data_IF_179099910902
#
_entry.id   IF_179099910902
#
_cell.length_a   1.000
_cell.length_b   1.000
_cell.length_c   1.000
_cell.angle_alpha   90.00
_cell.angle_beta   90.00
_cell.angle_gamma   90.00
#
_symmetry.space_group_name_H-M   'P 1'
#
loop_
_entity.id
_entity.type
_entity.pdbx_description
1 polymer ?
#
# COMPACT_ATOMS: atom_id res chain seq x y z
N UNK A 1 7.05 -11.56 10.97
CA UNK A 1 7.81 -11.84 9.49
C UNK A 1 8.31 -10.32 9.35
N UNK A 2 7.38 -9.13 9.98
CA UNK A 2 7.82 -8.13 9.27
C UNK A 2 8.77 -7.62 10.27
N UNK A 3 9.10 -7.81 11.33
CA UNK A 3 10.00 -7.69 12.44
C UNK A 3 11.18 -7.97 11.85
N UNK A 4 11.41 -9.20 11.39
CA UNK A 4 12.81 -9.48 10.86
C UNK A 4 12.93 -9.34 9.06
N UNK A 5 12.28 -8.80 9.04
CA UNK A 5 12.15 -8.39 7.29
C UNK A 5 12.88 -6.89 6.96
N UNK A 6 12.38 -5.87 8.27
CA UNK A 6 12.73 -4.06 8.05
C UNK A 6 14.09 -4.46 8.67
N UNK A 7 14.70 -3.10 8.54
CA UNK A 7 15.99 -2.65 8.92
C UNK A 7 16.30 -1.79 8.32
N UNK A 8 17.51 -0.92 8.60
CA UNK A 8 18.45 -0.10 7.78
C UNK A 8 19.30 -0.99 7.28
N UNK A 9 19.26 -0.13 5.84
CA UNK A 9 20.59 -0.82 4.88
C UNK A 9 21.05 0.07 4.07
N UNK A 10 22.13 -0.22 4.64
CA UNK A 10 23.34 0.65 4.37
C UNK A 10 23.51 0.80 2.19
N UNK A 11 22.84 -0.18 1.70
CA UNK A 11 22.78 -0.42 0.30
C UNK A 11 21.47 0.18 -0.37
N UNK A 12 20.73 1.03 0.33
CA UNK A 12 20.06 1.48 -0.19
C UNK A 12 19.74 2.79 0.45
N UNK A 13 20.33 3.71 -0.43
CA UNK A 13 20.23 5.56 -0.24
C UNK A 13 19.03 5.83 0.45
N UNK A 14 17.53 5.30 0.28
CA UNK A 14 16.60 5.93 0.53
C UNK A 14 15.46 4.57 1.80
N UNK A 15 16.96 3.99 2.27
CA UNK A 15 16.23 3.48 3.50
C UNK A 15 16.14 4.26 5.07
N UNK A 16 15.29 4.17 5.47
CA UNK A 16 14.88 4.77 6.89
C UNK A 16 14.79 4.46 7.80
N UNK A 17 15.25 4.52 8.96
CA UNK A 17 14.71 4.21 10.11
C UNK A 17 13.59 3.85 10.71
N UNK A 18 12.67 3.06 10.75
CA UNK A 18 11.11 3.24 11.52
C UNK A 18 11.25 3.76 12.73
N UNK A 19 9.70 4.86 12.52
CA UNK A 19 9.59 5.71 14.06
C UNK A 19 9.51 4.59 15.77
N UNK A 20 8.95 3.16 15.29
CA UNK A 20 8.34 2.20 16.11
C UNK A 20 9.67 0.89 15.84
N UNK A 21 9.57 0.62 17.34
CA UNK A 21 10.67 -0.55 17.63
C UNK A 21 10.46 -2.02 16.93
N UNK A 22 9.27 -2.01 16.83
CA UNK A 22 8.42 -3.36 16.27
C UNK A 22 6.97 -3.74 15.66
N UNK A 23 6.88 -3.67 14.65
CA UNK A 23 5.48 -3.78 14.18
C UNK A 23 4.58 -4.65 14.81
N UNK A 24 4.93 -6.06 15.57
CA UNK A 24 4.04 -6.87 16.38
C UNK A 24 3.84 -6.55 17.66
N UNK A 25 4.75 -5.27 18.47
CA UNK A 25 4.52 -5.01 19.00
C UNK A 25 3.10 -3.53 19.43
N UNK A 26 3.55 -2.95 17.70
CA UNK A 26 2.67 -1.75 17.68
C UNK A 26 1.29 -2.31 17.54
N UNK A 27 1.09 -3.77 16.66
CA UNK A 27 -0.18 -4.31 16.61
C UNK A 27 -0.77 -4.85 18.13
N UNK A 28 -0.11 -5.51 18.49
CA UNK A 28 -0.43 -6.01 19.91
C UNK A 28 -1.10 -4.75 21.39
N UNK A 29 -0.47 -3.51 21.13
CA UNK A 29 -1.13 -2.49 21.71
C UNK A 29 -2.72 -2.16 21.13
N UNK A 30 -2.99 -2.46 19.98
CA UNK A 30 -3.50 -2.23 18.82
C UNK A 30 -5.20 -3.02 19.22
N UNK A 31 -5.65 -3.49 20.17
CA UNK A 31 -6.94 -4.11 20.24
C UNK A 31 -8.22 -4.28 19.38
N UNK A 32 -8.41 -3.17 19.18
CA UNK A 32 -9.39 -3.18 17.94
C UNK A 32 -9.01 -1.81 17.05
N UNK A 33 -10.28 -1.15 16.38
CA UNK A 33 -9.80 -0.37 14.75
C UNK A 33 -10.24 1.26 15.46
N UNK A 34 -10.70 1.04 17.28
CA UNK A 34 -11.68 2.31 17.36
C UNK A 34 -10.48 3.44 17.51
N UNK A 35 -11.16 4.35 17.07
CA UNK A 35 -10.39 6.08 16.76
C UNK A 35 -9.61 5.67 15.39
N UNK A 36 -9.41 4.98 15.29
CA UNK A 36 -8.36 4.68 13.43
C UNK A 36 -9.05 5.84 12.47
N UNK A 37 -8.89 6.55 12.27
CA UNK A 37 -9.22 7.21 10.91
C UNK A 37 -8.75 6.35 9.96
N UNK A 38 -10.08 6.31 8.69
CA UNK A 38 -9.50 5.71 7.49
C UNK A 38 -10.06 6.64 6.46
N UNK A 39 -9.64 7.17 5.18
CA UNK A 39 -9.78 7.59 4.17
C UNK A 39 -9.94 6.19 3.02
N UNK A 40 -11.25 6.05 2.42
CA UNK A 40 -11.87 4.77 1.71
C UNK A 40 -11.78 5.96 0.29
N UNK A 41 -11.14 5.09 -0.60
CA UNK A 41 -11.18 5.48 -2.41
C UNK A 41 -11.45 4.86 -3.07
N UNK A 42 -12.16 4.25 -4.10
CA UNK A 42 -13.22 3.26 -4.63
C UNK A 42 -12.04 3.12 -6.04
N UNK A 43 -11.59 4.24 -6.91
CA UNK A 43 -10.62 3.89 -8.09
C UNK A 43 -9.75 5.26 -8.01
N UNK A 44 -8.55 4.39 -6.94
CA UNK A 44 -7.62 5.55 -6.75
C UNK A 44 -6.73 6.02 -7.82
N UNK A 45 -6.66 5.12 -9.00
CA UNK A 45 -5.93 5.55 -9.95
C UNK A 45 -6.56 5.89 -11.64
N UNK A 46 -7.72 6.01 -11.17
CA UNK A 46 -8.28 6.73 -12.47
C UNK A 46 -8.48 5.61 -13.88
N UNK A 47 -8.47 4.22 -12.96
CA UNK A 47 -8.05 2.97 -14.22
C UNK A 47 -9.69 2.11 -14.64
N UNK A 48 -10.43 2.92 -13.70
CA UNK A 48 -11.62 1.59 -13.23
C UNK A 48 -11.20 0.39 -12.14
N UNK A 49 -12.21 -0.07 -11.36
CA UNK A 49 -11.98 -1.21 -10.57
C UNK A 49 -13.50 -2.13 -11.07
N UNK A 50 -12.94 -2.99 -10.98
CA UNK A 50 -14.08 -4.22 -11.20
C UNK A 50 -15.47 -4.36 -10.11
N UNK A 51 -16.25 -4.49 -10.81
CA UNK A 51 -17.32 -3.95 -9.50
C UNK A 51 -17.94 -5.02 -8.51
N UNK A 52 -17.17 -6.37 -8.63
CA UNK A 52 -17.29 -7.41 -7.54
C UNK A 52 -15.96 -6.52 -6.61
N UNK A 53 -14.93 -6.14 -7.46
CA UNK A 53 -13.86 -6.10 -6.74
C UNK A 53 -14.66 -4.68 -5.50
N UNK A 54 -15.12 -3.68 -6.11
CA UNK A 54 -15.17 -2.01 -5.55
C UNK A 54 -16.55 -2.69 -4.55
N UNK A 55 -17.13 -3.63 -5.18
CA UNK A 55 -18.67 -3.88 -4.02
C UNK A 55 -18.02 -4.77 -2.28
N UNK A 56 -16.55 -5.14 -3.26
CA UNK A 56 -16.11 -5.92 -1.39
C UNK A 56 -15.10 -5.16 -0.62
N UNK A 57 -14.72 -4.40 -1.38
CA UNK A 57 -13.60 -3.22 -0.94
C UNK A 57 -14.32 -2.26 0.03
N UNK A 58 -15.46 -1.80 -0.86
CA UNK A 58 -16.45 -0.65 -0.01
C UNK A 58 -16.92 -1.42 1.14
N UNK A 59 -17.32 -3.17 1.09
CA UNK A 59 -18.02 -3.46 2.58
C UNK A 59 -17.04 -4.13 3.46
N UNK A 60 -15.59 -4.02 2.89
CA UNK A 60 -14.92 -4.05 3.67
C UNK A 60 -14.60 -2.95 4.45
N UNK A 61 -14.82 -1.86 3.93
CA UNK A 61 -14.74 -0.42 4.48
C UNK A 61 -15.63 0.09 5.38
N UNK A 62 -17.00 -0.56 5.57
CA UNK A 62 -17.71 -0.71 6.42
C UNK A 62 -17.64 -1.47 6.84
N UNK A 63 -17.40 -2.89 6.85
CA UNK A 63 -17.13 -3.55 8.55
C UNK A 63 -16.24 -2.48 9.38
N UNK A 64 -14.78 -1.80 8.84
CA UNK A 64 -14.28 -1.34 9.53
C UNK A 64 -14.77 -0.16 10.36
N UNK A 65 -15.45 0.32 9.96
CA UNK A 65 -16.61 1.32 10.31
C UNK A 65 -17.36 0.96 11.69
N UNK A 66 -17.92 -0.21 11.50
CA UNK A 66 -18.34 -1.10 12.54
C UNK A 66 -17.58 -1.45 13.64
N UNK A 67 -16.74 -1.98 13.37
CA UNK A 67 -15.67 -1.93 14.32
C UNK A 67 -15.13 -0.70 15.18
N UNK A 68 -15.37 0.36 14.63
CA UNK A 68 -15.42 1.81 15.58
C UNK A 68 -14.33 2.38 15.30
N UNK A 69 -13.70 1.90 13.78
CA UNK A 69 -12.87 3.09 12.93
C UNK A 69 -14.12 4.25 12.32
N UNK A 70 -13.59 5.66 12.09
CA UNK A 70 -13.98 6.69 11.48
C UNK A 70 -13.35 6.52 10.19
N UNK A 71 -14.50 6.41 9.10
CA UNK A 71 -14.42 5.47 7.96
C UNK A 71 -15.14 6.74 6.91
N UNK A 72 -13.95 7.64 6.19
CA UNK A 72 -14.79 8.57 5.18
C UNK A 72 -14.24 8.51 3.71
N UNK A 73 -15.15 8.42 2.75
CA UNK A 73 -15.24 8.02 1.54
C UNK A 73 -14.46 9.98 1.13
N UNK A 74 -13.05 9.16 0.13
CA UNK A 74 -12.69 10.41 -0.35
C UNK A 74 -12.88 10.67 -2.06
N UNK A 75 -12.79 11.69 -2.46
CA UNK A 75 -12.23 11.70 -3.39
C UNK A 75 -10.90 12.16 -3.94
N UNK A 76 -9.99 11.05 -4.08
CA UNK A 76 -8.59 11.03 -4.03
C UNK A 76 -8.23 10.25 -5.82
N UNK A 77 -7.69 10.89 -6.06
CA UNK A 77 -6.91 10.51 -7.44
C UNK A 77 -5.00 10.95 -7.40
N UNK A 78 -4.95 9.90 -7.74
CA UNK A 78 -3.18 9.65 -8.18
C UNK A 78 -2.86 9.29 -9.53
N UNK A 79 -3.87 9.35 -10.46
CA UNK A 79 -4.03 9.08 -11.93
C UNK A 79 -2.95 9.78 -12.62
N UNK A 80 -2.75 11.02 -12.07
CA UNK A 80 -1.19 11.60 -12.47
C UNK A 80 0.19 11.27 -12.25
N UNK A 81 -0.15 10.30 -11.43
CA UNK A 81 1.59 9.06 -11.34
C UNK A 81 1.85 8.04 -12.28
N UNK A 82 0.57 7.67 -12.94
CA UNK A 82 0.36 7.01 -13.89
C UNK A 82 1.23 6.63 -14.87
N UNK A 83 1.71 7.58 -15.52
CA UNK A 83 2.86 7.86 -16.67
C UNK A 83 4.55 7.87 -15.94
N UNK A 84 4.87 8.94 -14.73
CA UNK A 84 6.00 8.40 -14.18
C UNK A 84 6.22 6.92 -13.83
N UNK A 85 4.70 6.34 -13.36
CA UNK A 85 5.10 5.34 -13.08
C UNK A 85 5.72 4.19 -14.28
N UNK A 86 5.03 3.88 -15.15
CA UNK A 86 4.90 3.34 -15.91
C UNK A 86 6.78 3.51 -17.24
N UNK A 87 7.28 4.65 -17.47
CA UNK A 87 8.20 5.04 -17.35
C UNK A 87 9.32 4.48 -16.69
N UNK A 88 9.38 5.02 -15.40
CA UNK A 88 10.06 4.12 -14.12
C UNK A 88 10.06 2.37 -13.92
N UNK A 89 8.94 1.78 -14.61
CA UNK A 89 9.03 0.47 -14.43
C UNK A 89 9.81 -0.14 -16.00
N UNK A 90 9.77 0.95 -17.14
CA UNK A 90 10.26 0.53 -18.03
C UNK A 90 11.78 0.62 -18.22
N UNK A 91 12.06 1.34 -17.17
CA UNK A 91 13.42 1.67 -16.89
C UNK A 91 13.84 0.26 -16.25
N UNK A 92 13.47 -0.12 -15.01
CA UNK A 92 14.02 -1.10 -14.07
C UNK A 92 14.16 -2.25 -14.75
N UNK A 93 12.86 -2.58 -15.98
CA UNK A 93 13.07 -3.74 -16.95
C UNK A 93 14.14 -3.46 -17.69
N UNK A 94 14.63 -2.46 -18.65
CA UNK A 94 15.60 -2.28 -19.59
C UNK A 94 16.67 -2.07 -18.40
N UNK A 95 17.30 -2.12 -17.53
CA UNK A 95 18.47 -1.89 -16.73
C UNK A 95 18.85 -4.22 -16.23
N UNK A 96 17.53 -4.61 -16.79
CA UNK A 96 17.80 -6.28 -16.53
C UNK A 96 17.74 -6.95 -17.98
N UNK A 97 17.53 -6.41 -19.17
CA UNK A 97 17.31 -6.64 -20.63
C UNK A 97 18.63 -7.81 -20.82
N UNK A 98 19.45 -7.31 -20.51
CA UNK A 98 20.53 -8.64 -21.08
C UNK A 98 20.51 -9.91 -19.98
N UNK A 99 19.86 -9.45 -19.13
CA UNK A 99 19.73 -11.29 -18.18
C UNK A 99 17.90 -11.48 -18.33
N UNK A 100 17.60 -11.17 -19.20
CA UNK A 100 15.69 -11.26 -19.59
C UNK A 100 15.56 -12.84 -19.85
N UNK A 101 16.37 -13.24 -20.47
CA UNK A 101 16.90 -15.02 -21.00
C UNK A 101 16.98 -15.87 -19.77
N UNK A 102 17.33 -15.14 -18.31
CA UNK A 102 17.65 -15.88 -17.15
C UNK A 102 16.48 -16.21 -16.28
N UNK A 103 14.98 -15.37 -16.41
CA UNK A 103 14.27 -15.58 -15.76
C UNK A 103 13.26 -16.57 -15.60
N UNK A 104 13.52 -17.89 -16.47
CA UNK A 104 12.85 -18.65 -16.59
C UNK A 104 13.33 -20.22 -15.68
#
# INVERSE_FOLDING_TARGET
>A
MLDTMIGVSRFSPISVAPPWPSALAEVDRCKDARGLRIAYASDIAGIGVDAEIDAICRQAARQLQDAGAIVEEVAFDASDGRDPYKTWRGWMLGRQFTRLSRVE
#
